data_IF_283657078381
#
_entry.id   IF_283657078381
#
_cell.length_a   1.000
_cell.length_b   1.000
_cell.length_c   1.000
_cell.angle_alpha   90.00
_cell.angle_beta   90.00
_cell.angle_gamma   90.00
#
_symmetry.space_group_name_H-M   'P 1'
#
loop_
_entity.id
_entity.type
_entity.pdbx_description
1 polymer ?
#
# COMPACT_ATOMS: atom_id res chain seq x y z
N UNK A 1 27.03 -4.87 -8.41
CA UNK A 1 27.32 -5.59 -9.41
C UNK A 1 25.96 -6.30 -9.05
N UNK A 2 24.91 -6.29 -9.49
CA UNK A 2 23.41 -6.66 -9.23
C UNK A 2 23.55 -8.35 -8.98
N UNK A 3 22.98 -9.04 -8.46
CA UNK A 3 22.80 -10.29 -8.77
C UNK A 3 21.70 -10.99 -9.89
N UNK A 4 21.09 -9.98 -10.42
CA UNK A 4 19.87 -10.57 -10.95
C UNK A 4 20.28 -10.13 -13.06
N UNK A 5 20.86 -10.75 -13.52
CA UNK A 5 21.53 -10.51 -15.19
C UNK A 5 20.65 -9.89 -15.84
N UNK A 6 19.56 -9.39 -15.15
CA UNK A 6 18.40 -8.50 -16.37
C UNK A 6 17.45 -7.54 -15.56
N UNK A 7 18.00 -6.62 -14.66
CA UNK A 7 17.99 -6.02 -13.64
C UNK A 7 16.83 -4.62 -14.08
N UNK A 8 16.93 -4.74 -14.87
CA UNK A 8 16.40 -3.25 -15.95
C UNK A 8 15.23 -3.93 -16.76
N UNK A 9 15.17 -4.75 -17.02
CA UNK A 9 14.12 -5.67 -17.24
C UNK A 9 12.67 -6.18 -16.25
N UNK A 10 13.64 -6.21 -15.13
CA UNK A 10 12.74 -6.86 -14.24
C UNK A 10 12.29 -5.78 -13.32
N UNK A 11 12.60 -4.34 -13.49
CA UNK A 11 12.10 -2.83 -13.06
C UNK A 11 10.89 -3.11 -14.01
N UNK A 12 10.84 -2.94 -15.10
CA UNK A 12 10.03 -3.13 -16.13
C UNK A 12 9.04 -3.75 -16.11
N UNK A 13 8.94 -4.79 -15.80
CA UNK A 13 8.19 -6.07 -15.30
C UNK A 13 7.34 -5.37 -14.20
N UNK A 14 7.95 -5.14 -13.38
CA UNK A 14 7.51 -4.80 -11.80
C UNK A 14 6.42 -3.19 -11.92
N UNK A 15 7.31 -2.53 -12.49
CA UNK A 15 6.84 -0.97 -12.55
C UNK A 15 6.24 -0.80 -13.78
N UNK A 16 6.73 -1.14 -15.15
CA UNK A 16 6.18 -0.96 -16.24
C UNK A 16 4.87 -1.21 -16.62
N UNK A 17 3.37 -1.94 -15.73
CA UNK A 17 1.82 -2.25 -15.54
C UNK A 17 1.77 -2.00 -14.00
N UNK A 18 0.86 -1.07 -14.59
CA UNK A 18 -0.26 -0.76 -13.45
C UNK A 18 -1.10 -2.47 -12.46
N UNK A 19 -1.04 -3.24 -13.31
CA UNK A 19 -1.63 -4.40 -12.56
C UNK A 19 -0.83 -4.72 -11.06
N UNK A 20 -1.80 -5.30 -10.06
CA UNK A 20 -0.88 -6.01 -9.22
C UNK A 20 0.03 -7.39 -9.18
N UNK A 21 0.41 -7.23 -8.63
CA UNK A 21 1.64 -8.62 -8.57
C UNK A 21 1.84 -9.34 -7.84
N UNK A 22 2.26 -10.63 -7.17
CA UNK A 22 3.14 -11.47 -6.45
C UNK A 22 4.23 -11.41 -7.06
N UNK A 23 5.40 -11.40 -6.31
CA UNK A 23 6.80 -11.51 -6.74
C UNK A 23 7.22 -12.22 -5.79
N UNK A 24 7.64 -13.51 -6.51
CA UNK A 24 7.87 -14.79 -5.40
C UNK A 24 9.24 -15.03 -6.18
N UNK A 25 10.18 -15.13 -4.87
CA UNK A 25 11.57 -15.38 -5.10
C UNK A 25 12.46 -15.69 -3.51
N UNK A 26 13.72 -15.85 -3.38
CA UNK A 26 14.61 -16.04 -2.60
C UNK A 26 14.44 -14.88 -1.62
N UNK A 27 13.75 -14.90 0.03
CA UNK A 27 13.72 -14.33 1.19
C UNK A 27 14.99 -13.95 1.37
N UNK A 28 15.28 -12.79 1.31
CA UNK A 28 16.61 -12.09 1.66
C UNK A 28 17.24 -10.83 1.53
N UNK A 29 18.65 -10.19 2.18
CA UNK A 29 18.66 -8.97 1.88
C UNK A 29 19.12 -8.74 0.65
N UNK A 30 19.05 -9.74 -0.81
CA UNK A 30 19.10 -9.24 -1.88
C UNK A 30 18.06 -9.13 -2.39
N UNK A 31 16.34 -9.27 -2.19
CA UNK A 31 15.63 -9.00 -2.58
C UNK A 31 15.07 -7.88 -2.29
N UNK A 32 15.30 -7.81 -1.54
CA UNK A 32 14.65 -6.63 -0.20
C UNK A 32 15.03 -5.10 -1.05
N UNK A 33 17.27 -5.16 -1.13
CA UNK A 33 17.86 -4.53 -1.50
C UNK A 33 17.22 -4.29 -3.10
N UNK A 34 16.67 -5.11 -3.70
CA UNK A 34 16.71 -4.95 -5.49
C UNK A 34 14.98 -3.95 -5.49
N UNK A 35 14.04 -4.17 -4.31
CA UNK A 35 12.74 -3.96 -4.15
C UNK A 35 12.86 -2.58 -3.79
N UNK A 36 13.86 -1.96 -2.98
CA UNK A 36 13.84 -0.92 -1.99
C UNK A 36 14.87 0.49 -3.59
N UNK A 37 15.66 -0.47 -4.28
CA UNK A 37 16.07 0.18 -4.96
C UNK A 37 15.04 0.90 -6.20
N UNK A 38 13.98 -0.05 -6.30
CA UNK A 38 12.59 0.35 -7.17
C UNK A 38 11.82 1.59 -6.60
N UNK A 39 11.88 2.05 -5.22
CA UNK A 39 11.95 3.11 -4.78
C UNK A 39 12.57 4.76 -5.15
N UNK A 40 13.99 4.46 -5.23
CA UNK A 40 14.80 5.20 -5.68
C UNK A 40 14.88 5.63 -7.37
N UNK A 41 15.01 3.97 -8.24
CA UNK A 41 14.86 4.42 -9.31
C UNK A 41 13.01 5.12 -10.24
N UNK A 42 12.32 4.85 -8.93
CA UNK A 42 10.83 5.45 -9.50
C UNK A 42 10.32 6.29 -8.50
N UNK A 43 10.93 7.13 -8.54
CA UNK A 43 10.91 8.26 -7.20
C UNK A 43 9.56 9.61 -7.94
N UNK A 44 8.91 10.34 -6.98
CA UNK A 44 8.22 11.43 -7.13
C UNK A 44 9.56 12.54 -8.21
N UNK A 45 9.05 13.17 -9.22
CA UNK A 45 9.79 14.21 -9.68
C UNK A 45 8.91 14.87 -10.56
N UNK A 46 9.57 15.53 -11.08
CA UNK A 46 8.37 17.21 -12.06
C UNK A 46 8.02 16.63 -13.08
N UNK A 47 8.05 15.15 -13.57
CA UNK A 47 7.98 14.66 -14.82
C UNK A 47 7.11 13.55 -14.06
N UNK A 48 5.72 13.43 -13.75
CA UNK A 48 4.36 12.61 -13.28
C UNK A 48 4.05 12.09 -13.93
N UNK A 49 5.03 11.44 -15.44
CA UNK A 49 4.55 10.94 -16.20
C UNK A 49 4.81 9.10 -16.00
N UNK A 50 5.55 8.74 -15.29
CA UNK A 50 6.41 7.69 -14.72
C UNK A 50 5.59 7.25 -13.72
N UNK A 51 5.17 6.15 -13.50
CA UNK A 51 4.80 5.18 -12.06
C UNK A 51 6.01 5.51 -11.13
N UNK A 52 5.32 6.33 -9.76
CA UNK A 52 6.08 6.38 -8.48
C UNK A 52 6.34 5.25 -7.66
N UNK A 53 7.10 4.49 -7.27
CA UNK A 53 7.21 3.47 -5.96
C UNK A 53 7.05 4.11 -4.83
N UNK A 54 6.74 3.22 -3.72
CA UNK A 54 6.35 3.63 -2.36
C UNK A 54 6.64 2.21 -1.78
N UNK A 55 8.32 1.71 -1.10
CA UNK A 55 8.67 0.46 -1.01
C UNK A 55 7.89 0.53 1.03
N UNK A 56 7.56 -0.11 1.53
CA UNK A 56 7.37 -1.02 2.30
C UNK A 56 8.12 -2.24 2.73
N UNK A 57 9.27 -2.44 3.66
CA UNK A 57 9.73 -3.39 3.81
C UNK A 57 8.80 -4.03 5.20
N UNK A 58 8.06 -3.66 5.82
CA UNK A 58 7.16 -4.25 7.15
C UNK A 58 6.20 -3.32 6.85
N UNK A 59 4.59 -3.85 7.12
CA UNK A 59 3.02 -3.18 7.33
C UNK A 59 3.38 -2.73 8.75
N UNK A 60 4.11 -2.95 9.47
CA UNK A 60 3.75 -2.79 10.74
C UNK A 60 2.58 -3.35 11.65
N UNK A 61 1.87 -4.23 10.86
CA UNK A 61 0.73 -4.78 11.14
C UNK A 61 0.92 -5.88 12.29
N UNK A 62 0.12 -5.34 13.51
CA UNK A 62 0.93 -6.37 14.53
C UNK A 62 0.01 -7.85 14.52
N UNK A 63 0.67 -9.27 14.94
CA UNK A 63 0.45 -10.61 15.01
C UNK A 63 -0.67 -10.16 15.35
N UNK A 64 -1.96 -11.15 15.19
CA UNK A 64 -3.01 -11.99 16.00
C UNK A 64 -2.86 -12.93 16.50
N UNK A 65 -2.26 -13.52 17.92
CA UNK A 65 -2.65 -14.88 18.71
C UNK A 65 -3.52 -15.08 18.06
N UNK A 66 -4.05 -16.46 17.69
CA UNK A 66 -4.94 -17.30 17.32
C UNK A 66 -5.69 -17.47 18.07
N UNK A 67 -6.23 -17.16 19.14
CA UNK A 67 -6.79 -16.79 20.17
C UNK A 67 -7.87 -16.08 20.38
N UNK A 68 -8.46 -15.36 19.28
CA UNK A 68 -9.29 -14.38 18.75
C UNK A 68 -10.72 -15.06 18.42
N UNK A 69 -10.89 -16.26 18.41
CA UNK A 69 -12.47 -16.93 18.20
C UNK A 69 -13.30 -16.12 18.74
N UNK A 70 -13.33 -15.31 19.95
CA UNK A 70 -14.36 -14.02 20.34
C UNK A 70 -14.46 -13.02 19.62
N UNK A 71 -13.74 -12.28 18.85
CA UNK A 71 -13.32 -11.38 18.44
C UNK A 71 -14.65 -10.89 17.08
N UNK A 72 -14.63 -9.71 17.05
CA UNK A 72 -15.31 -9.33 15.86
C UNK A 72 -14.49 -8.89 14.71
N UNK A 73 -14.53 -10.07 13.62
CA UNK A 73 -13.55 -9.61 13.05
C UNK A 73 -13.87 -8.79 12.24
N UNK A 74 -14.97 -8.23 12.18
CA UNK A 74 -15.30 -7.01 11.07
C UNK A 74 -14.63 -5.41 11.71
N UNK A 75 -14.86 -5.36 13.22
CA UNK A 75 -13.99 -4.05 13.56
C UNK A 75 -12.15 -4.68 13.47
N UNK A 76 -11.97 -5.59 13.16
CA UNK A 76 -10.58 -5.82 12.82
C UNK A 76 -9.93 -5.78 12.06
N UNK A 77 -11.05 -5.97 10.77
CA UNK A 77 -10.63 -5.33 9.20
C UNK A 77 -10.87 -4.00 9.33
N UNK A 78 -11.84 -3.44 9.43
CA UNK A 78 -11.65 -1.84 9.46
C UNK A 78 -11.08 -1.36 10.02
N UNK A 79 -10.49 -1.78 11.10
CA UNK A 79 -9.17 -1.29 12.01
C UNK A 79 -7.99 -1.17 10.88
N UNK A 80 -7.81 -2.13 10.02
CA UNK A 80 -6.46 -2.93 9.45
C UNK A 80 -6.54 -1.62 7.87
N UNK A 81 -7.77 -1.76 7.53
CA UNK A 81 -8.01 -1.34 6.22
C UNK A 81 -8.08 0.50 6.35
N UNK A 82 -8.51 0.80 7.43
CA UNK A 82 -8.01 2.37 8.08
C UNK A 82 -6.59 2.64 7.78
N UNK A 83 -6.07 1.73 8.83
CA UNK A 83 -4.62 2.26 9.11
C UNK A 83 -3.84 1.75 7.77
N UNK A 84 -3.63 0.86 7.19
CA UNK A 84 -3.47 0.83 5.57
C UNK A 84 -3.95 1.81 4.53
N UNK A 85 -4.70 2.43 4.38
CA UNK A 85 -5.40 3.30 3.80
C UNK A 85 -4.44 4.65 4.38
N UNK A 86 -4.17 5.09 5.75
CA UNK A 86 -3.43 6.32 5.79
C UNK A 86 -1.64 6.29 6.00
N UNK A 87 -1.66 4.86 5.93
CA UNK A 87 -0.26 4.47 5.78
C UNK A 87 0.13 4.44 4.41
N UNK A 88 -0.39 4.86 3.15
CA UNK A 88 0.01 4.55 2.14
C UNK A 88 -0.73 6.34 1.96
N UNK A 89 -1.55 6.64 2.24
CA UNK A 89 -1.64 8.35 2.02
C UNK A 89 -0.40 9.10 2.84
N UNK A 90 -0.24 8.65 3.91
CA UNK A 90 0.84 9.92 4.46
C UNK A 90 2.42 9.54 4.14
N UNK A 91 2.84 8.30 3.19
CA UNK A 91 3.94 7.52 2.44
C UNK A 91 3.83 8.72 1.48
N UNK A 92 2.40 8.81 0.51
CA UNK A 92 2.51 9.69 -0.73
C UNK A 92 2.53 11.24 -0.57
N UNK A 93 1.96 11.93 0.60
CA UNK A 93 3.00 12.90 0.86
C UNK A 93 3.90 13.40 1.59
N UNK A 94 4.46 12.50 2.42
CA UNK A 94 5.76 12.59 2.57
C UNK A 94 6.60 12.17 1.19
N UNK A 95 6.77 11.88 0.38
CA UNK A 95 7.25 11.76 -0.85
C UNK A 95 7.38 13.34 -1.73
N UNK A 96 6.17 13.70 -1.86
CA UNK A 96 5.38 14.79 -2.20
C UNK A 96 6.27 16.26 -1.62
N UNK A 97 7.25 16.17 -0.26
CA UNK A 97 7.98 16.83 -0.14
C UNK A 97 9.17 16.74 -0.83
N UNK A 98 9.01 16.54 -1.94
CA UNK A 98 9.84 16.50 -2.92
C UNK A 98 10.07 18.16 -3.82
N UNK A 99 8.64 18.71 -3.68
CA UNK A 99 8.26 20.04 -4.12
C UNK A 99 7.90 21.37 -3.06
N UNK A 100 8.74 22.49 -3.28
CA UNK A 100 8.03 23.42 -2.45
C UNK A 100 7.00 23.46 -2.10
N UNK A 101 6.80 23.81 -0.68
CA UNK A 101 5.84 23.99 -0.24
C UNK A 101 4.55 25.08 -0.22
N UNK A 102 5.02 26.15 -0.77
CA UNK A 102 3.98 27.12 -1.22
C UNK A 102 3.44 26.70 -2.39
N UNK A 103 3.85 25.46 -3.68
CA UNK A 103 3.62 25.39 -4.57
C UNK A 103 2.74 23.97 -4.72
N UNK A 104 3.27 22.91 -3.15
CA UNK A 104 2.58 22.19 -2.95
C UNK A 104 0.90 22.22 -2.36
N UNK A 105 0.98 23.53 -1.46
CA UNK A 105 -0.24 24.02 -0.99
C UNK A 105 -1.05 24.40 -2.28
N UNK A 106 -0.78 25.06 -2.76
CA UNK A 106 -1.44 25.42 -3.94
C UNK A 106 -2.26 24.66 -5.04
N UNK A 107 -1.29 23.27 -5.29
CA UNK A 107 -1.70 22.35 -6.18
C UNK A 107 -2.84 21.74 -5.58
N UNK A 108 -2.30 20.94 -4.10
CA UNK A 108 -3.53 20.04 -3.25
C UNK A 108 -4.65 20.53 -2.29
N UNK A 109 -4.79 22.24 -2.97
CA UNK A 109 -6.04 22.92 -1.88
C UNK A 109 -6.99 22.34 -1.84
N UNK A 110 -7.38 21.98 -3.56
CA UNK A 110 -8.67 21.07 -3.75
C UNK A 110 -8.54 19.30 -3.19
N UNK A 111 -7.35 18.82 -2.32
CA UNK A 111 -7.45 18.10 -2.01
C UNK A 111 -7.95 17.88 -0.48
N UNK A 112 -7.02 18.97 -0.07
CA UNK A 112 -7.36 19.56 1.55
C UNK A 112 -8.65 19.99 1.69
N UNK A 113 -9.59 20.67 0.71
CA UNK A 113 -11.02 21.31 0.76
C UNK A 113 -11.89 19.86 0.69
N UNK A 114 -11.44 18.55 -0.08
CA UNK A 114 -12.07 17.68 -0.38
C UNK A 114 -12.04 16.45 1.05
N UNK A 115 -11.04 16.59 1.81
CA UNK A 115 -11.19 15.77 3.12
C UNK A 115 -11.47 16.65 4.33
N UNK A 116 -11.29 18.03 4.07
CA UNK A 116 -11.90 18.53 5.01
C UNK A 116 -13.84 18.78 5.38
N UNK A 117 -14.39 18.99 3.85
CA UNK A 117 -15.26 18.35 4.09
C UNK A 117 -16.22 17.02 4.30
N UNK A 118 -15.35 15.48 3.84
CA UNK A 118 -15.57 13.89 4.35
C UNK A 118 -15.57 14.19 5.67
N UNK A 119 -14.75 14.88 6.34
CA UNK A 119 -14.28 14.68 7.73
C UNK A 119 -14.98 15.14 9.08
N UNK A 120 -15.77 16.84 8.27
CA UNK A 120 -16.60 18.01 8.64
C UNK A 120 -15.62 18.30 9.50
N UNK A 121 -14.37 18.99 9.48
CA UNK A 121 -13.52 19.18 9.69
C UNK A 121 -12.88 20.72 8.62
N UNK A 122 -12.92 21.95 9.20
CA UNK A 122 -12.68 23.24 8.60
C UNK A 122 -10.85 23.66 9.07
N UNK A 123 -10.36 22.75 9.95
CA UNK A 123 -8.98 23.55 10.32
C UNK A 123 -7.70 22.95 9.45
N UNK A 124 -7.89 22.48 8.18
CA UNK A 124 -6.92 22.04 7.70
C UNK A 124 -6.34 22.76 6.66
N UNK A 125 -5.49 23.46 6.57
CA UNK A 125 -5.35 24.91 5.49
C UNK A 125 -3.78 24.40 4.84
N UNK A 126 -3.17 23.49 5.14
CA UNK A 126 -1.45 23.28 4.62
C UNK A 126 -1.73 21.78 4.48
N UNK A 127 -0.78 21.47 3.63
CA UNK A 127 -0.59 19.81 3.34
C UNK A 127 0.40 19.64 4.40
N UNK A 128 1.12 20.37 4.75
CA UNK A 128 1.56 19.83 6.66
C UNK A 128 0.97 19.50 7.45
N UNK A 129 0.09 20.28 7.47
CA UNK A 129 -0.91 20.09 8.85
C UNK A 129 -1.81 18.84 8.40
N UNK A 130 -2.23 18.66 6.79
CA UNK A 130 -3.04 17.41 6.78
C UNK A 130 -2.17 16.18 6.76
N UNK A 131 -0.53 15.75 6.48
CA UNK A 131 0.31 15.18 7.16
C UNK A 131 0.10 14.48 8.53
N UNK A 132 0.21 15.30 9.04
CA UNK A 132 0.10 15.67 10.37
C UNK A 132 -1.04 15.09 10.67
N UNK A 133 -2.48 15.49 10.14
CA UNK A 133 -3.98 15.28 11.04
C UNK A 133 -3.61 13.78 10.44
N UNK A 134 -3.54 13.35 9.47
CA UNK A 134 -3.40 11.31 8.75
C UNK A 134 -2.15 10.23 9.74
N UNK A 135 -1.28 11.46 10.09
CA UNK A 135 -0.49 10.54 10.96
C UNK A 135 -1.12 9.99 12.58
N UNK A 136 -1.53 11.65 12.92
CA UNK A 136 -2.47 10.86 13.82
C UNK A 136 -3.77 9.93 13.78
N UNK A 137 -4.35 10.34 12.78
CA UNK A 137 -5.33 8.87 12.47
C UNK A 137 -4.90 7.45 12.22
N UNK A 138 -3.05 7.56 11.22
CA UNK A 138 -2.92 6.09 11.14
C UNK A 138 -2.57 5.96 12.70
N UNK A 139 -2.03 6.25 13.13
CA UNK A 139 -1.35 5.95 14.90
C UNK A 139 -2.20 5.45 15.91
N UNK A 140 -3.67 6.04 15.47
CA UNK A 140 -4.88 5.77 16.66
C UNK A 140 -5.47 4.58 16.24
N UNK A 141 -5.61 4.34 14.43
CA UNK A 141 -5.53 2.71 14.33
C UNK A 141 -5.04 1.81 14.66
N UNK A 142 -3.68 2.03 14.84
CA UNK A 142 -2.72 1.06 14.98
C UNK A 142 -2.72 1.06 16.27
N UNK A 143 -2.85 1.80 17.54
CA UNK A 143 -2.95 1.59 18.95
C UNK A 143 -4.62 1.18 18.91
N UNK A 144 -5.33 1.31 18.48
CA UNK A 144 -6.95 1.00 18.80
C UNK A 144 -7.13 -0.57 17.77
N UNK A 145 -6.16 -0.93 17.29
CA UNK A 145 -5.83 -2.69 16.83
C UNK A 145 -5.31 -3.11 17.83
N UNK A 146 -4.30 -2.85 18.12
CA UNK A 146 -3.19 -3.33 19.07
C UNK A 146 -4.04 -3.28 20.37
N UNK A 147 -5.13 -2.39 21.10
CA UNK A 147 -5.67 -2.33 22.28
C UNK A 147 -6.69 -3.20 22.07
N UNK A 148 -7.49 -3.82 21.40
CA UNK A 148 -8.86 -4.44 20.95
C UNK A 148 -8.14 -5.68 20.63
N UNK A 149 -6.96 -6.09 19.91
CA UNK A 149 -6.74 -7.47 20.41
C UNK A 149 -6.15 -8.24 21.19
N UNK A 150 -6.01 -7.24 22.25
CA UNK A 150 -5.18 -7.57 23.63
C UNK A 150 -6.42 -7.75 24.61
N UNK A 151 -7.64 -7.07 24.12
CA UNK A 151 -8.56 -7.40 25.01
C UNK A 151 -9.06 -6.44 25.77
N UNK A 152 -8.46 -5.11 25.33
CA UNK A 152 -8.11 -3.82 26.59
C UNK A 152 -9.50 -3.13 26.57
N UNK A 153 -9.78 -3.03 24.94
CA UNK A 153 -10.79 -2.32 24.70
C UNK A 153 -12.04 -2.74 23.63
N UNK A 154 -13.23 -2.84 23.50
CA UNK A 154 -14.35 -3.35 23.14
C UNK A 154 -14.88 -2.58 21.69
N UNK A 155 -14.71 -1.80 21.61
CA UNK A 155 -15.17 -0.59 21.16
C UNK A 155 -14.40 0.59 20.47
N UNK A 156 -14.30 1.08 19.45
CA UNK A 156 -13.33 2.26 18.46
C UNK A 156 -14.26 3.44 19.03
N UNK A 157 -13.75 4.21 19.64
CA UNK A 157 -14.17 5.83 19.74
C UNK A 157 -13.40 6.89 18.73
N UNK A 158 -14.14 7.24 17.56
CA UNK A 158 -13.19 7.58 16.40
C UNK A 158 -13.24 9.50 16.80
N UNK A 159 -13.97 9.68 18.03
CA UNK A 159 -13.96 11.26 18.15
C UNK A 159 -12.85 11.98 18.54
N UNK A 160 -11.85 11.44 18.49
CA UNK A 160 -10.52 11.55 19.25
C UNK A 160 -9.64 12.21 17.93
N UNK A 161 -10.42 12.02 16.71
CA UNK A 161 -9.21 12.12 15.32
C UNK A 161 -10.66 13.03 14.14
N UNK A 162 -9.50 13.96 13.86
CA UNK A 162 -10.32 15.30 13.03
C UNK A 162 -10.35 14.68 11.65
N UNK A 163 -9.36 13.33 10.96
CA UNK A 163 -9.82 12.64 9.53
C UNK A 163 -10.34 11.12 10.13
N UNK A 164 -11.68 10.84 10.79
CA UNK A 164 -11.87 9.88 11.15
C UNK A 164 -11.80 8.76 10.02
N UNK A 165 -11.84 8.63 8.76
CA UNK A 165 -11.74 8.04 7.94
C UNK A 165 -11.21 8.07 6.58
N UNK A 166 -10.71 7.35 5.72
CA UNK A 166 -10.08 7.63 4.25
C UNK A 166 -10.63 6.75 3.26
N UNK A 167 -11.15 7.16 2.62
CA UNK A 167 -10.90 6.20 1.49
C UNK A 167 -9.86 6.81 0.08
N UNK A 168 -9.14 5.61 0.52
CA UNK A 168 -7.78 5.84 0.29
C UNK A 168 -7.87 6.03 -1.91
N UNK A 169 -8.75 5.60 -2.38
CA UNK A 169 -9.34 5.22 -4.28
C UNK A 169 -9.54 6.81 -4.73
N UNK A 170 -10.14 7.31 -3.61
CA UNK A 170 -10.81 8.71 -3.64
C UNK A 170 -9.20 9.89 -3.61
N UNK A 171 -8.70 9.59 -2.51
CA UNK A 171 -7.67 10.29 -2.18
C UNK A 171 -6.35 10.21 -3.02
N UNK A 172 -6.41 9.12 -3.59
CA UNK A 172 -5.17 8.73 -4.45
C UNK A 172 -5.60 9.60 -6.47
N UNK A 173 -6.43 9.43 -6.81
CA UNK A 173 -7.82 10.14 -7.25
C UNK A 173 -7.46 11.29 -7.51
N UNK A 174 -7.38 11.52 -6.45
CA UNK A 174 -7.65 13.18 -6.19
C UNK A 174 -6.25 14.00 -6.38
N UNK A 175 -5.26 13.04 -5.40
CA UNK A 175 -3.78 13.61 -5.57
C UNK A 175 -3.20 13.92 -7.09
N UNK A 176 -3.94 12.90 -7.84
CA UNK A 176 -3.07 12.42 -8.99
C UNK A 176 -4.06 13.65 -9.98
N UNK A 177 -5.31 14.22 -9.59
CA UNK A 177 -5.42 15.28 -10.79
C UNK A 177 -5.28 16.64 -10.30
N UNK A 178 -4.90 16.41 -8.96
CA UNK A 178 -4.16 18.25 -8.04
C UNK A 178 -3.15 18.24 -8.78
N UNK A 179 -2.26 17.00 -8.67
CA UNK A 179 -0.91 16.72 -9.51
C UNK A 179 -0.61 16.96 -10.33
N UNK A 180 -1.38 17.24 -11.35
CA UNK A 180 -1.91 16.23 -13.06
C UNK A 180 -0.59 15.41 -13.53
N UNK A 181 -0.99 14.06 -12.49
CA UNK A 181 -0.07 12.96 -13.02
C UNK A 181 -1.08 12.23 -13.54
N UNK A 182 -0.17 11.93 -14.81
CA UNK A 182 -0.81 10.78 -15.52
C UNK A 182 -0.23 9.14 -15.67
N UNK A 183 0.37 9.16 -14.33
CA UNK A 183 0.97 7.54 -14.27
C UNK A 183 0.10 7.13 -12.24
N UNK A 184 0.85 5.74 -12.00
CA UNK A 184 -0.15 4.96 -11.14
C UNK A 184 1.40 5.02 -10.02
N UNK A 185 0.45 4.86 -8.71
CA UNK A 185 1.86 4.67 -7.42
C UNK A 185 1.70 3.03 -7.50
N UNK A 186 3.06 2.47 -7.64
CA UNK A 186 2.93 1.24 -7.39
C UNK A 186 3.50 0.74 -5.68
N UNK A 187 2.66 0.19 -5.42
CA UNK A 187 2.89 -0.31 -3.84
C UNK A 187 3.70 -1.46 -3.44
N UNK A 188 4.74 -1.13 -3.02
CA UNK A 188 5.74 -2.24 -2.70
C UNK A 188 5.97 -2.87 -1.70
N UNK A 189 5.50 -4.08 -1.56
CA UNK A 189 5.33 -4.74 0.10
C UNK A 189 6.33 -6.28 -0.09
N UNK A 190 7.27 -5.72 0.87
CA UNK A 190 8.09 -7.03 1.22
C UNK A 190 7.75 -7.27 2.42
N UNK A 191 6.99 -8.51 2.40
CA UNK A 191 6.67 -9.98 3.48
C UNK A 191 7.79 -9.99 3.58
N UNK A 192 8.55 -9.51 5.25
CA UNK A 192 9.14 -10.11 5.76
C UNK A 192 9.02 -10.16 7.40
N UNK A 193 7.97 -10.16 7.39
CA UNK A 193 6.74 -10.14 8.95
C UNK A 193 5.79 -11.01 8.99
N UNK A 194 5.60 -11.82 9.53
CA UNK A 194 4.26 -12.35 10.04
C UNK A 194 3.09 -11.41 10.40
N UNK A 195 2.32 -11.93 9.28
CA UNK A 195 1.42 -11.39 9.09
C UNK A 195 -0.05 -11.85 9.48
N UNK A 196 -1.03 -11.64 10.26
CA UNK A 196 -2.41 -12.33 10.53
C UNK A 196 -3.31 -12.68 9.41
N UNK A 197 -3.83 -13.88 9.08
CA UNK A 197 -5.03 -14.72 8.13
C UNK A 197 -6.02 -13.29 7.74
N UNK A 198 -6.56 -12.16 8.82
CA UNK A 198 -7.27 -11.50 9.01
C UNK A 198 -6.49 -10.27 7.77
N UNK A 199 -4.87 -9.46 8.36
CA UNK A 199 -4.71 -8.33 7.65
C UNK A 199 -4.74 -8.80 6.05
N UNK A 200 -3.82 -9.96 5.81
CA UNK A 200 -3.49 -10.69 4.46
C UNK A 200 -4.96 -10.47 3.89
N UNK A 201 -6.29 -11.26 4.39
CA UNK A 201 -7.68 -11.24 3.58
C UNK A 201 -7.87 -9.51 3.36
N UNK A 202 -7.12 -8.68 4.50
CA UNK A 202 -7.90 -6.94 3.93
C UNK A 202 -7.14 -6.86 3.10
N UNK A 203 -5.67 -7.23 2.71
CA UNK A 203 -4.59 -6.72 1.77
C UNK A 203 -5.74 -7.07 0.76
N UNK A 204 -6.26 -8.57 0.49
CA UNK A 204 -6.73 -9.20 -0.63
C UNK A 204 -8.14 -8.70 -1.05
N UNK A 205 -8.49 -7.69 -0.52
CA UNK A 205 -9.86 -7.22 -0.74
C UNK A 205 -9.20 -5.78 -1.88
N UNK A 206 -7.87 -4.85 -1.29
CA UNK A 206 -7.71 -3.97 -2.09
C UNK A 206 -7.17 -4.63 -3.29
N UNK A 207 -6.32 -5.68 -3.74
CA UNK A 207 -6.20 -6.30 -4.88
C UNK A 207 -7.32 -7.00 -5.86
N UNK A 208 -8.27 -7.16 -5.05
CA UNK A 208 -9.83 -7.98 -5.54
C UNK A 208 -10.42 -7.12 -6.38
N UNK A 209 -10.55 -5.82 -5.07
CA UNK A 209 -11.70 -4.53 -5.45
C UNK A 209 -11.46 -3.96 -6.91
N UNK A 210 -10.41 -4.57 -8.22
CA UNK A 210 -10.13 -4.00 -9.39
C UNK A 210 -10.11 -2.76 -9.71
N UNK A 211 -10.19 -1.83 -8.65
CA UNK A 211 -10.58 -0.70 -8.86
C UNK A 211 -9.77 0.84 -9.09
N UNK A 212 -9.16 0.54 -9.93
CA UNK A 212 -8.19 1.52 -9.82
C UNK A 212 -6.47 1.42 -10.54
N UNK A 213 -6.71 1.78 -11.69
CA UNK A 213 -5.45 1.97 -12.39
C UNK A 213 -4.17 3.29 -11.47
N UNK A 214 -4.73 3.73 -10.74
CA UNK A 214 -4.25 4.46 -10.55
C UNK A 214 -3.03 4.23 -8.90
N UNK A 215 -3.66 3.04 -8.46
CA UNK A 215 -2.84 1.90 -7.46
C UNK A 215 -2.68 0.57 -8.10
N UNK A 216 -1.66 0.25 -7.47
CA UNK A 216 -0.54 -1.31 -8.21
C UNK A 216 -0.07 -1.75 -6.95
N UNK A 217 -0.76 -2.59 -6.25
CA UNK A 217 0.05 -3.70 -4.98
C UNK A 217 0.88 -4.60 -5.65
N UNK A 218 1.93 -4.30 -5.11
CA UNK A 218 3.54 -5.64 -5.35
C UNK A 218 3.63 -6.34 -4.12
N UNK A 219 3.23 -7.04 -4.16
CA UNK A 219 3.74 -8.28 -2.81
C UNK A 219 5.04 -9.44 -3.37
N UNK A 220 6.09 -8.89 -2.16
CA UNK A 220 7.33 -9.83 -2.50
C UNK A 220 7.00 -10.64 -1.31
N UNK A 221 6.88 -12.26 -1.62
CA UNK A 221 6.83 -13.09 -0.65
C UNK A 221 7.24 -14.19 -1.11
N UNK A 222 7.41 -15.38 -0.04
CA UNK A 222 7.94 -16.64 -0.68
C UNK A 222 5.89 -17.70 -0.95
N UNK A 223 5.99 -18.58 -1.42
CA UNK A 223 4.98 -18.74 -2.32
C UNK A 223 3.95 -19.48 -1.00
N UNK A 224 4.70 -20.01 -0.43
CA UNK A 224 3.97 -20.77 1.00
C UNK A 224 4.09 -19.74 2.15
N UNK A 225 4.57 -18.43 1.79
CA UNK A 225 4.37 -17.77 3.00
C UNK A 225 2.62 -16.64 3.15
N UNK A 226 2.28 -16.45 1.99
CA UNK A 226 0.78 -16.01 1.69
C UNK A 226 -0.56 -16.88 2.65
N UNK A 227 -0.81 -16.64 3.44
CA UNK A 227 -1.70 -18.08 3.91
C UNK A 227 -2.79 -18.15 3.66
N UNK A 228 -3.56 -17.10 2.32
CA UNK A 228 -4.96 -16.85 2.24
C UNK A 228 -4.51 -16.17 0.68
N UNK A 229 -5.52 -16.54 0.05
CA UNK A 229 -5.84 -15.75 -1.40
C UNK A 229 -7.29 -15.22 -0.84
N UNK A 230 -8.16 -15.88 -0.35
CA UNK A 230 -9.44 -15.01 0.60
C UNK A 230 -9.52 -13.68 0.68
N UNK A 231 -10.34 -12.67 0.04
CA UNK A 231 -10.83 -11.40 0.99
C UNK A 231 -11.38 -12.08 2.39
N UNK A 232 -12.32 -10.60 3.09
CA UNK A 232 -12.86 -10.66 4.19
C UNK A 232 -14.41 -10.95 3.51
N UNK A 233 -14.52 -10.77 2.40
CA UNK A 233 -15.69 -11.10 2.19
C UNK A 233 -15.58 -12.72 1.33
N UNK A 234 -15.19 -13.37 1.72
CA UNK A 234 -14.80 -14.81 1.39
C UNK A 234 -14.62 -15.32 -0.21
N UNK A 235 -14.61 -14.19 -1.02
CA UNK A 235 -14.38 -14.48 -2.48
C UNK A 235 -12.29 -14.35 -2.82
N UNK A 236 -12.65 -15.70 -3.70
CA UNK A 236 -10.88 -15.74 -3.89
C UNK A 236 -10.54 -14.45 -4.91
N UNK A 237 -9.23 -14.52 -4.59
CA UNK A 237 -8.44 -13.49 -5.34
C UNK A 237 -7.44 -14.56 -6.31
N UNK A 238 -7.98 -14.11 -7.48
CA UNK A 238 -7.46 -14.91 -8.94
C UNK A 238 -6.40 -14.24 -9.79
N UNK A 239 -5.96 -15.33 -9.23
CA UNK A 239 -3.81 -15.39 -10.33
C UNK A 239 -4.49 -15.02 -12.28
N UNK A 240 -3.77 -14.17 -12.37
CA UNK A 240 -3.85 -13.69 -14.00
C UNK A 240 -5.18 -12.56 -14.15
N UNK A 241 -6.55 -12.57 -13.61
CA UNK A 241 -7.70 -12.16 -13.54
C UNK A 241 -7.27 -10.83 -12.40
N UNK A 242 -7.29 -10.89 -11.25
CA UNK A 242 -6.83 -9.85 -10.21
C UNK A 242 -5.30 -9.66 -9.99
N UNK A 243 -4.22 -10.52 -10.38
CA UNK A 243 -2.94 -10.22 -10.12
C UNK A 243 -2.03 -10.60 -11.38
N UNK A 244 -0.94 -10.46 -11.41
CA UNK A 244 0.03 -11.20 -12.06
C UNK A 244 1.41 -12.11 -11.01
N UNK A 245 2.00 -12.68 -11.77
CA UNK A 245 3.23 -13.63 -10.83
C UNK A 245 4.35 -13.01 -11.65
N UNK A 246 5.40 -12.72 -10.95
CA UNK A 246 6.82 -12.52 -11.23
C UNK A 246 7.46 -13.30 -9.80
N UNK A 247 8.79 -14.41 -10.66
CA UNK A 247 9.42 -15.60 -9.98
C UNK A 247 10.70 -15.21 -10.34
N UNK A 248 11.57 -14.17 -9.47
CA UNK A 248 13.11 -13.86 -8.93
C UNK A 248 13.83 -14.68 -9.31
N UNK A 249 13.63 -15.87 -8.97
CA UNK A 249 14.87 -16.98 -9.25
C UNK A 249 14.82 -17.33 -10.68
N UNK A 250 13.91 -17.52 -10.88
CA UNK A 250 14.10 -18.40 -12.86
C UNK A 250 15.13 -17.25 -13.68
N UNK A 251 15.50 -16.76 -13.20
CA UNK A 251 16.51 -15.67 -14.50
C UNK A 251 18.04 -16.24 -15.08
N UNK A 252 18.26 -17.32 -14.06
CA UNK A 252 19.12 -18.45 -14.65
C UNK A 252 18.71 -18.76 -15.69
N UNK A 253 17.27 -19.35 -16.15
CA UNK A 253 16.49 -20.12 -16.87
C UNK A 253 15.72 -19.83 -18.14
N UNK A 254 15.30 -18.12 -17.54
CA UNK A 254 14.53 -17.45 -18.82
C UNK A 254 14.81 -17.60 -20.42
N UNK A 255 15.59 -18.35 -20.60
CA UNK A 255 16.34 -18.67 -22.23
C UNK A 255 14.90 -20.14 -22.82
N UNK A 256 14.73 -20.62 -21.69
CA UNK A 256 13.18 -21.73 -21.65
C UNK A 256 12.23 -21.53 -21.77
N UNK A 257 11.90 -20.36 -21.26
CA UNK A 257 10.57 -20.18 -21.21
C UNK A 257 9.67 -19.51 -22.34
N UNK A 258 10.32 -19.18 -23.16
CA UNK A 258 10.11 -17.92 -23.96
C UNK A 258 10.13 -19.09 -25.18
N UNK A 259 9.87 -20.19 -25.26
CA UNK A 259 9.94 -21.38 -26.29
C UNK A 259 8.46 -22.09 -26.35
N UNK A 260 7.68 -21.87 -25.16
CA UNK A 260 6.58 -21.93 -25.18
C UNK A 260 5.23 -21.17 -24.71
N UNK A 261 5.17 -20.10 -25.52
CA UNK A 261 4.17 -18.97 -25.81
C UNK A 261 3.89 -19.00 -27.28
#
# INVERSE_FOLDING_TARGET
MGKYKNEEYLKERIMGQSRHLFIYGCSGDDRSKFLQNLEEDYPVTDDLSSPIALYFNSLGLPQIDNDLEDRDNYIIYRMCREYLSFLVATRILEKSNYFDETILNDKLSGLIHLINKSSNCDNIVSVSELLDEMKKSRNFYYDSYIKYTKGLIKEISINEINVPFLNLEMFVSRYKRCMNMQSYFGIIYDKRDRVSVQSIQTINNFIGARINSDISIKIATNSDEWETYYNTNGQYVEAIHDYGIIELDDLEDTKKLIKHI
#
